data_IF_702946001348
#
_entry.id   IF_702946001348
#
_cell.length_a   1.000
_cell.length_b   1.000
_cell.length_c   1.000
_cell.angle_alpha   90.00
_cell.angle_beta   90.00
_cell.angle_gamma   90.00
#
_symmetry.space_group_name_H-M   'P 1'
#
loop_
_entity.id
_entity.type
_entity.pdbx_description
1 polymer ?
#
# COMPACT_ATOMS: atom_id res chain seq x y z
N UNK A 1 -15.33 -0.59 -7.71
CA UNK A 1 -15.41 0.33 -7.70
C UNK A 1 -15.78 1.37 -6.59
N UNK A 2 -14.84 2.15 -6.89
CA UNK A 2 -15.13 3.65 -5.77
C UNK A 2 -15.98 4.97 -6.89
N UNK A 3 -17.23 5.10 -6.45
CA UNK A 3 -17.14 6.29 -7.16
C UNK A 3 -16.85 7.91 -5.96
N UNK A 4 -16.45 8.72 -6.41
CA UNK A 4 -15.90 10.07 -6.06
C UNK A 4 -16.65 11.15 -7.15
N UNK A 5 -16.69 12.20 -5.70
CA UNK A 5 -17.54 13.57 -5.82
C UNK A 5 -16.40 14.24 -5.52
N UNK A 6 -16.01 15.64 -6.51
CA UNK A 6 -15.18 16.19 -6.47
C UNK A 6 -15.71 18.09 -6.54
N UNK A 7 -16.03 18.87 -5.66
CA UNK A 7 -16.49 20.20 -5.86
C UNK A 7 -15.19 20.81 -5.53
N UNK A 8 -14.98 21.93 -6.17
CA UNK A 8 -14.19 22.96 -6.09
C UNK A 8 -14.80 24.55 -6.88
N UNK A 9 -14.35 25.34 -5.83
CA UNK A 9 -15.28 26.75 -5.97
C UNK A 9 -14.02 27.91 -6.98
N UNK A 10 -13.72 27.94 -8.20
CA UNK A 10 -12.94 29.02 -8.45
C UNK A 10 -13.52 30.42 -8.12
N UNK A 11 -12.76 31.17 -7.18
CA UNK A 11 -12.79 33.08 -7.30
C UNK A 11 -12.16 33.42 -8.79
N UNK A 12 -12.90 33.97 -9.64
CA UNK A 12 -11.69 34.76 -10.54
C UNK A 12 -11.95 36.09 -10.63
N UNK A 13 -11.05 37.21 -10.09
CA UNK A 13 -11.16 38.32 -10.08
C UNK A 13 -11.11 39.22 -11.50
N UNK A 14 -11.41 40.06 -11.73
CA UNK A 14 -10.35 40.93 -13.21
C UNK A 14 -10.45 42.24 -12.26
N UNK A 15 -9.35 42.19 -12.05
CA UNK A 15 -8.85 43.71 -11.98
C UNK A 15 -8.52 44.38 -12.65
N UNK A 16 -9.01 46.31 -13.23
CA UNK A 16 -8.95 46.59 -13.81
C UNK A 16 -7.73 48.30 -13.34
N UNK A 17 -7.20 48.82 -14.43
CA UNK A 17 -6.70 49.54 -14.46
C UNK A 17 -6.67 50.91 -13.54
N UNK A 18 -8.08 51.33 -13.54
CA UNK A 18 -8.98 52.33 -12.66
C UNK A 18 -9.07 51.82 -11.24
N UNK A 19 -8.42 50.70 -10.96
CA UNK A 19 -8.94 49.67 -9.75
C UNK A 19 -10.56 49.58 -9.22
N UNK A 20 -11.19 48.93 -10.08
CA UNK A 20 -12.45 48.44 -10.33
C UNK A 20 -12.00 47.19 -10.25
N UNK A 21 -12.86 46.62 -9.63
CA UNK A 21 -12.81 45.03 -9.46
C UNK A 21 -14.06 44.47 -9.76
N UNK A 22 -14.05 43.40 -11.34
CA UNK A 22 -15.33 42.35 -10.86
C UNK A 22 -15.33 41.35 -10.77
N UNK A 23 -16.33 40.66 -10.04
CA UNK A 23 -16.31 39.40 -9.52
C UNK A 23 -17.31 38.79 -10.38
N UNK A 24 -16.32 38.10 -11.03
CA UNK A 24 -16.98 36.56 -12.13
C UNK A 24 -17.03 35.95 -11.24
N UNK A 25 -18.57 35.77 -11.55
CA UNK A 25 -19.05 34.63 -10.26
C UNK A 25 -18.61 33.34 -10.72
N UNK A 26 -18.07 32.58 -10.20
CA UNK A 26 -17.53 31.09 -10.60
C UNK A 26 -18.85 30.44 -10.43
N UNK A 27 -18.83 29.48 -11.61
CA UNK A 27 -19.84 28.13 -11.98
C UNK A 27 -19.12 27.14 -11.17
N UNK A 28 -19.90 26.96 -9.99
CA UNK A 28 -19.95 25.54 -9.28
C UNK A 28 -19.80 24.34 -9.78
N UNK A 29 -18.54 23.98 -10.41
CA UNK A 29 -18.34 23.16 -10.91
C UNK A 29 -18.16 21.36 -10.17
N UNK A 30 -19.16 20.46 -10.25
CA UNK A 30 -19.44 19.01 -9.15
C UNK A 30 -18.67 17.86 -10.66
N UNK A 31 -17.59 17.68 -10.25
CA UNK A 31 -16.75 16.35 -11.03
C UNK A 31 -17.10 15.07 -10.13
N UNK A 32 -17.67 14.54 -11.22
CA UNK A 32 -17.73 13.14 -10.83
C UNK A 32 -16.97 12.53 -11.75
N UNK A 33 -16.53 11.12 -10.54
CA UNK A 33 -15.74 10.22 -11.09
C UNK A 33 -15.37 8.97 -10.48
N UNK A 34 -15.05 7.60 -11.09
CA UNK A 34 -15.10 6.85 -10.56
C UNK A 34 -13.70 6.06 -10.48
N UNK A 35 -13.03 5.30 -9.61
CA UNK A 35 -11.43 4.61 -9.23
C UNK A 35 -12.57 3.39 -9.29
N UNK A 36 -11.47 2.48 -10.28
CA UNK A 36 -11.98 0.84 -10.09
C UNK A 36 -10.43 0.48 -10.13
N UNK A 37 -10.37 -0.51 -8.61
CA UNK A 37 -8.95 -0.96 -7.94
C UNK A 37 -8.70 -2.13 -8.60
N UNK A 38 -7.06 -2.67 -8.65
CA UNK A 38 -7.19 -4.18 -9.11
C UNK A 38 -7.77 -5.13 -8.65
N UNK A 39 -8.43 -6.17 -9.28
CA UNK A 39 -8.74 -7.30 -8.79
C UNK A 39 -7.36 -8.27 -7.99
N UNK A 40 -8.06 -8.95 -6.93
CA UNK A 40 -6.72 -9.33 -6.37
C UNK A 40 -6.98 -10.62 -5.82
N UNK A 41 -6.30 -11.90 -6.34
CA UNK A 41 -6.14 -13.08 -6.02
C UNK A 41 -5.40 -13.74 -5.18
N UNK A 42 -5.49 -14.49 -3.95
CA UNK A 42 -5.13 -14.93 -3.09
C UNK A 42 -5.15 -16.55 -2.93
N UNK A 43 -4.00 -16.82 -2.36
CA UNK A 43 -4.29 -18.15 -2.28
C UNK A 43 -3.26 -18.64 -1.20
N UNK A 44 -4.15 -19.36 0.08
CA UNK A 44 -3.21 -19.23 1.36
C UNK A 44 -3.57 -20.97 1.81
N UNK A 45 -2.72 -21.19 2.29
CA UNK A 45 -2.84 -23.05 3.13
C UNK A 45 -2.12 -22.41 4.87
N UNK A 46 -2.49 -23.65 5.55
CA UNK A 46 -2.47 -23.97 6.98
C UNK A 46 -2.08 -24.63 7.07
N UNK A 47 -0.68 -25.60 7.92
CA UNK A 47 -0.85 -26.66 8.24
C UNK A 47 -0.55 -26.93 9.56
N UNK A 48 -1.25 -27.37 10.31
CA UNK A 48 -1.30 -27.77 11.80
C UNK A 48 -0.71 -29.17 12.33
N UNK A 49 0.46 -29.14 13.35
CA UNK A 49 0.79 -30.76 13.33
C UNK A 49 0.63 -30.65 14.77
N UNK A 50 -0.36 -31.20 14.65
CA UNK A 50 -0.90 -31.49 16.50
C UNK A 50 -1.31 -30.39 17.44
N UNK A 51 -0.90 -30.71 18.68
CA UNK A 51 -0.79 -28.85 19.42
C UNK A 51 0.27 -28.59 19.56
N UNK A 52 1.86 -29.20 18.71
CA UNK A 52 2.37 -28.56 18.37
C UNK A 52 2.89 -26.84 17.90
N UNK A 53 1.76 -26.53 16.55
CA UNK A 53 2.55 -25.53 15.93
C UNK A 53 1.36 -25.48 14.99
N UNK A 54 1.72 -24.71 14.08
CA UNK A 54 1.44 -24.34 12.61
C UNK A 54 2.76 -23.75 11.76
N UNK A 55 2.41 -24.26 10.76
CA UNK A 55 2.80 -23.16 9.52
C UNK A 55 1.94 -22.80 8.68
N UNK A 56 2.06 -21.89 7.66
CA UNK A 56 1.39 -20.65 6.84
C UNK A 56 2.07 -20.57 5.73
N UNK A 57 1.33 -20.35 4.73
CA UNK A 57 1.79 -19.77 3.41
C UNK A 57 0.67 -19.17 2.64
N UNK A 58 1.17 -18.01 2.32
CA UNK A 58 0.12 -17.26 1.68
C UNK A 58 0.93 -16.62 -0.10
N UNK A 59 0.38 -16.65 -0.93
CA UNK A 59 0.52 -16.18 -2.07
C UNK A 59 -0.39 -15.31 -2.39
N UNK A 60 -0.19 -13.89 -3.08
CA UNK A 60 -1.47 -12.92 -3.42
C UNK A 60 -0.64 -12.34 -4.66
N UNK A 61 -1.28 -12.48 -5.74
CA UNK A 61 -1.17 -11.46 -7.73
C UNK A 61 -2.39 -10.65 -7.68
N UNK A 62 -2.04 -9.37 -7.44
CA UNK A 62 -2.50 -7.88 -7.96
C UNK A 62 -1.83 -7.15 -9.46
N UNK A 63 -2.62 -7.28 -10.19
CA UNK A 63 -2.45 -6.66 -11.21
C UNK A 63 -2.65 -5.15 -11.01
N UNK A 64 -1.68 -4.26 -10.80
CA UNK A 64 -1.78 -2.65 -10.77
C UNK A 64 -2.02 -2.41 -12.47
N UNK A 65 -1.77 -3.00 -13.51
CA UNK A 65 -1.68 -2.02 -14.42
C UNK A 65 -3.82 -2.24 -15.22
N UNK A 66 -3.99 -2.75 -14.19
CA UNK A 66 -5.98 -2.73 -14.65
C UNK A 66 -6.73 -1.75 -13.99
N UNK A 67 -5.91 -1.11 -12.78
CA UNK A 67 -6.43 0.17 -12.45
C UNK A 67 -7.23 1.22 -13.44
N UNK A 68 -8.05 1.48 -12.93
CA UNK A 68 -9.08 2.38 -14.04
C UNK A 68 -9.52 4.00 -13.27
N UNK A 69 -9.65 4.78 -13.98
CA UNK A 69 -10.34 6.17 -13.91
C UNK A 69 -11.16 6.35 -14.53
N UNK A 70 -12.40 7.09 -14.69
CA UNK A 70 -13.85 6.95 -15.64
C UNK A 70 -14.52 8.33 -15.07
N UNK A 71 -14.99 8.96 -15.66
CA UNK A 71 -15.83 10.11 -15.85
C UNK A 71 -16.63 9.98 -17.02
N UNK A 72 -17.55 10.94 -16.98
CA UNK A 72 -18.84 11.15 -18.02
C UNK A 72 -17.86 11.73 -19.52
N UNK A 73 -16.64 12.56 -19.28
CA UNK A 73 -15.71 12.93 -20.32
C UNK A 73 -14.42 11.76 -20.30
N UNK A 74 -14.00 11.87 -21.41
CA UNK A 74 -12.55 11.56 -21.87
C UNK A 74 -11.27 12.02 -21.43
N UNK A 75 -11.11 12.63 -19.70
CA UNK A 75 -10.66 13.48 -19.22
C UNK A 75 -9.46 12.46 -18.46
N UNK A 76 -9.90 10.89 -18.47
CA UNK A 76 -8.93 10.12 -18.15
C UNK A 76 -7.80 9.33 -18.79
N UNK A 77 -7.93 9.64 -20.49
CA UNK A 77 -7.74 8.37 -21.03
C UNK A 77 -5.95 8.57 -20.97
N UNK A 78 -5.39 9.74 -21.00
CA UNK A 78 -4.11 9.78 -21.16
C UNK A 78 -3.22 9.27 -19.29
N UNK A 79 -4.08 9.09 -18.76
CA UNK A 79 -3.64 8.97 -16.85
C UNK A 79 -3.64 7.25 -17.40
N UNK A 80 -5.04 6.89 -17.51
CA UNK A 80 -5.34 5.27 -17.85
C UNK A 80 -4.17 4.38 -18.66
N UNK A 81 -3.19 5.13 -19.48
CA UNK A 81 -3.04 4.99 -20.74
C UNK A 81 -1.37 4.73 -19.85
N UNK A 82 -1.36 6.12 -19.13
CA UNK A 82 0.09 6.21 -17.92
C UNK A 82 0.01 4.44 -17.35
N UNK A 83 -0.92 4.28 -16.53
CA UNK A 83 -1.32 3.47 -15.42
C UNK A 83 -0.90 2.01 -16.28
N UNK A 84 -1.52 1.73 -17.76
CA UNK A 84 -1.22 0.32 -18.46
C UNK A 84 0.33 0.17 -18.11
N UNK A 85 0.61 1.58 -18.58
CA UNK A 85 2.29 1.07 -19.46
C UNK A 85 3.39 1.49 -18.04
N UNK A 86 2.84 1.88 -16.60
CA UNK A 86 4.23 2.04 -15.41
C UNK A 86 3.49 1.18 -14.61
N UNK A 87 2.57 0.45 -14.34
CA UNK A 87 2.26 -0.48 -13.35
C UNK A 87 1.83 -2.21 -14.30
N UNK A 88 2.11 -2.88 -13.52
CA UNK A 88 2.34 -4.12 -13.96
C UNK A 88 1.64 -5.22 -12.70
N UNK A 89 2.15 -6.47 -13.28
CA UNK A 89 1.37 -7.50 -11.80
C UNK A 89 2.32 -7.65 -10.92
N UNK A 90 2.19 -7.53 -9.85
CA UNK A 90 2.90 -7.43 -8.51
C UNK A 90 2.60 -9.15 -7.52
N UNK A 91 3.37 -9.77 -7.62
CA UNK A 91 3.16 -11.20 -6.33
C UNK A 91 3.69 -10.86 -4.96
N UNK A 92 2.78 -11.30 -4.00
CA UNK A 92 2.92 -11.02 -3.04
C UNK A 92 3.24 -12.49 -2.57
N UNK A 93 4.56 -12.85 -1.63
CA UNK A 93 4.52 -13.99 -0.89
C UNK A 93 4.75 -13.82 0.22
N UNK A 94 3.95 -14.70 1.44
CA UNK A 94 4.27 -15.08 2.90
C UNK A 94 4.23 -15.95 3.63
N UNK A 95 4.98 -16.22 4.68
CA UNK A 95 5.58 -17.33 5.37
C UNK A 95 5.19 -17.33 6.62
N UNK A 96 4.67 -18.15 7.26
CA UNK A 96 4.48 -18.15 9.12
C UNK A 96 4.58 -19.35 9.53
N UNK A 97 4.64 -19.36 10.74
CA UNK A 97 4.88 -20.48 11.55
C UNK A 97 4.65 -20.22 13.10
N UNK A 98 4.21 -20.85 13.50
CA UNK A 98 4.60 -21.10 15.23
C UNK A 98 4.67 -22.51 15.92
N UNK A 99 5.77 -22.32 16.58
CA UNK A 99 6.05 -23.68 17.45
C UNK A 99 5.60 -23.45 18.88
N UNK A 100 5.08 -24.20 19.21
CA UNK A 100 4.33 -24.23 20.87
C UNK A 100 5.08 -25.14 21.69
N UNK A 101 5.48 -24.85 22.66
CA UNK A 101 6.40 -26.09 23.93
C UNK A 101 5.96 -25.62 24.90
N UNK A 102 4.41 -26.31 25.66
CA UNK A 102 3.94 -25.90 26.91
C UNK A 102 3.24 -24.76 26.43
N UNK A 103 3.95 -24.00 27.77
CA UNK A 103 3.06 -22.61 27.93
C UNK A 103 4.43 -21.46 26.83
N UNK A 104 4.96 -22.21 26.12
CA UNK A 104 5.51 -21.12 25.48
C UNK A 104 4.99 -20.75 24.21
N UNK A 105 5.44 -19.88 23.34
CA UNK A 105 5.03 -20.07 21.87
C UNK A 105 6.10 -19.27 21.26
N UNK A 106 6.83 -19.67 20.13
CA UNK A 106 7.96 -18.97 19.23
C UNK A 106 7.12 -19.25 17.73
N UNK A 107 7.39 -18.12 17.46
CA UNK A 107 6.82 -17.10 16.09
C UNK A 107 7.65 -16.15 15.22
N UNK A 108 7.52 -17.07 13.80
CA UNK A 108 8.63 -16.42 12.93
C UNK A 108 7.70 -16.30 12.01
N UNK A 109 8.17 -14.99 10.91
CA UNK A 109 7.29 -15.28 9.95
C UNK A 109 8.30 -14.04 9.22
N UNK A 110 8.21 -14.03 6.94
CA UNK A 110 8.75 -13.94 6.34
C UNK A 110 7.97 -13.10 5.32
N UNK A 111 7.86 -11.75 5.01
CA UNK A 111 6.95 -11.23 3.47
C UNK A 111 7.54 -11.29 2.44
N UNK A 112 7.53 -11.33 0.91
CA UNK A 112 8.42 -10.56 0.24
C UNK A 112 7.06 -9.72 -0.34
N UNK A 113 7.09 -8.33 -0.29
CA UNK A 113 5.78 -7.66 -1.75
C UNK A 113 6.51 -7.48 -2.84
N UNK A 114 6.16 -7.85 -4.17
CA UNK A 114 6.28 -7.75 -5.56
C UNK A 114 6.34 -6.20 -5.78
N UNK A 115 6.99 -6.38 -6.94
CA UNK A 115 7.18 -4.60 -7.44
C UNK A 115 6.40 -4.49 -8.56
N UNK A 116 5.00 -3.46 -7.74
CA UNK A 116 3.74 -3.26 -8.81
C UNK A 116 4.40 -2.40 -10.16
N UNK A 117 6.02 -1.88 -9.94
CA UNK A 117 6.18 -1.12 -11.08
C UNK A 117 6.96 -1.54 -12.39
N UNK A 118 6.01 -1.11 -14.00
CA UNK A 118 7.07 -1.93 -14.81
C UNK A 118 8.32 -1.92 -15.10
N UNK A 119 8.79 -0.66 -15.07
CA UNK A 119 10.07 -0.33 -15.29
C UNK A 119 10.62 0.88 -14.76
N UNK A 120 11.98 0.92 -14.92
CA UNK A 120 12.59 1.81 -14.20
C UNK A 120 13.07 2.21 -12.56
N UNK A 121 11.97 1.45 -12.05
CA UNK A 121 12.30 1.77 -10.07
C UNK A 121 12.63 -0.12 -9.38
N UNK A 122 13.29 0.13 -9.11
CA UNK A 122 14.06 -1.18 -7.84
C UNK A 122 12.95 -0.99 -6.80
N UNK A 123 11.53 -1.09 -6.87
CA UNK A 123 10.83 -1.12 -5.80
C UNK A 123 10.98 -2.63 -5.17
N UNK A 124 11.28 -2.50 -4.32
CA UNK A 124 11.31 -4.20 -3.18
C UNK A 124 10.98 -4.03 -1.63
N UNK A 125 9.93 -4.65 -0.96
CA UNK A 125 9.88 -4.76 0.43
C UNK A 125 9.85 -5.99 1.31
N UNK A 126 10.64 -6.13 2.06
CA UNK A 126 10.76 -7.33 3.04
C UNK A 126 10.62 -7.49 4.04
N UNK A 127 9.28 -7.72 4.78
CA UNK A 127 9.30 -7.88 6.53
C UNK A 127 10.05 -9.21 6.53
N UNK A 128 10.23 -9.17 7.75
CA UNK A 128 10.94 -10.42 8.56
C UNK A 128 10.31 -10.11 10.03
N UNK A 129 9.87 -10.98 10.88
CA UNK A 129 9.44 -11.25 11.98
C UNK A 129 9.82 -12.30 12.79
N UNK A 130 9.54 -11.80 14.31
CA UNK A 130 9.52 -12.77 15.42
C UNK A 130 9.48 -12.13 16.46
N UNK A 131 8.76 -13.43 17.16
CA UNK A 131 8.22 -13.22 18.34
C UNK A 131 8.25 -14.82 19.38
N UNK A 132 7.77 -13.90 20.62
CA UNK A 132 8.09 -14.78 22.13
C UNK A 132 6.61 -15.08 22.54
N UNK A 133 5.65 -16.19 23.21
CA UNK A 133 4.40 -15.56 23.65
C UNK A 133 4.87 -16.48 25.10
N UNK A 134 4.06 -15.82 26.33
CA UNK A 134 3.62 -17.28 27.15
C UNK A 134 2.33 -17.14 27.12
N UNK A 135 1.40 -18.40 27.61
CA UNK A 135 0.00 -18.42 27.04
C UNK A 135 -0.09 -19.24 28.50
N UNK A 136 -0.69 -18.84 29.44
CA UNK A 136 -1.39 -19.73 30.67
C UNK A 136 -2.90 -19.82 30.52
N UNK A 137 -3.99 -20.06 31.53
CA UNK A 137 -5.20 -20.68 31.81
C UNK A 137 -5.65 -19.28 31.20
N UNK A 138 -5.32 -18.16 32.44
CA UNK A 138 -6.04 -16.96 32.51
C UNK A 138 -5.53 -15.94 31.84
N UNK A 139 -4.32 -15.49 31.59
CA UNK A 139 -3.48 -14.69 30.89
C UNK A 139 -2.45 -15.30 29.88
N UNK A 140 -2.25 -14.34 28.76
CA UNK A 140 -1.05 -14.62 27.85
C UNK A 140 -0.41 -13.20 28.16
N UNK A 141 1.11 -13.16 27.40
CA UNK A 141 2.17 -12.34 27.37
C UNK A 141 2.96 -12.70 25.79
N UNK A 142 2.49 -11.51 24.66
CA UNK A 142 3.19 -11.72 23.87
C UNK A 142 4.14 -10.82 23.50
N UNK A 143 5.36 -11.27 22.87
CA UNK A 143 6.38 -10.04 22.37
C UNK A 143 6.61 -10.22 20.84
N UNK A 144 6.55 -9.73 20.43
CA UNK A 144 6.59 -9.43 18.97
C UNK A 144 8.12 -8.30 18.64
N UNK A 145 8.74 -8.87 17.32
CA UNK A 145 9.65 -8.01 16.78
C UNK A 145 9.02 -8.14 15.40
N UNK A 146 9.18 -7.11 14.40
CA UNK A 146 9.43 -7.05 12.70
C UNK A 146 10.22 -5.94 12.23
N UNK A 147 11.48 -6.07 11.51
CA UNK A 147 11.96 -5.42 10.77
C UNK A 147 11.39 -5.19 9.66
N UNK A 148 11.06 -4.30 8.68
CA UNK A 148 10.36 -3.82 7.17
C UNK A 148 11.48 -3.11 6.79
N UNK A 149 12.00 -3.93 5.36
CA UNK A 149 13.13 -3.29 4.45
C UNK A 149 12.14 -3.29 3.83
N UNK A 150 12.14 -1.57 2.71
CA UNK A 150 12.01 -1.18 1.33
C UNK A 150 13.26 -0.32 0.82
N UNK A 151 13.12 -0.68 -0.74
CA UNK A 151 13.82 0.10 -1.45
C UNK A 151 13.11 0.89 -2.42
N UNK A 152 13.37 1.64 -2.93
CA UNK A 152 12.66 2.37 -4.04
C UNK A 152 13.63 3.46 -4.34
N UNK A 153 12.91 4.11 -5.90
CA UNK A 153 13.37 5.63 -5.95
C UNK A 153 12.64 6.16 -6.33
N UNK A 154 13.18 7.58 -5.62
CA UNK A 154 12.76 8.75 -5.35
C UNK A 154 13.23 9.73 -6.48
N UNK A 155 12.48 10.23 -7.14
CA UNK A 155 12.69 11.46 -8.14
C UNK A 155 12.20 12.91 -6.96
N UNK A 156 13.08 13.62 -6.85
CA UNK A 156 12.97 14.62 -6.28
C UNK A 156 12.71 15.73 -6.79
N UNK A 157 12.99 16.16 -7.92
CA UNK A 157 12.40 16.70 -9.23
C UNK A 157 12.23 16.36 -10.68
N UNK A 158 11.45 17.10 -11.32
CA UNK A 158 11.74 16.67 -12.58
C UNK A 158 11.68 18.46 -13.26
N UNK A 159 12.62 18.28 -14.68
CA UNK A 159 13.44 19.54 -15.68
C UNK A 159 12.51 19.45 -16.37
N UNK A 160 11.44 20.25 -17.54
CA UNK A 160 11.42 19.84 -18.90
C UNK A 160 12.25 19.71 -19.76
N UNK A 161 12.13 18.92 -20.50
CA UNK A 161 13.48 18.13 -21.48
C UNK A 161 15.03 17.58 -20.82
N UNK A 162 14.51 17.16 -19.22
CA UNK A 162 15.99 16.99 -18.87
C UNK A 162 15.53 15.72 -18.82
N UNK A 163 16.07 14.05 -18.40
CA UNK A 163 15.96 13.26 -17.75
C UNK A 163 15.79 13.22 -16.48
N UNK A 164 14.26 12.33 -15.85
CA UNK A 164 14.23 12.63 -14.26
C UNK A 164 15.58 11.32 -14.03
N UNK A 165 16.33 11.91 -12.87
CA UNK A 165 17.46 11.42 -12.06
C UNK A 165 16.62 10.80 -10.75
N UNK A 166 16.44 9.53 -10.93
CA UNK A 166 16.22 8.81 -9.45
C UNK A 166 17.19 8.63 -8.52
N UNK A 167 16.84 8.39 -7.07
CA UNK A 167 17.84 8.56 -5.99
C UNK A 167 17.69 7.43 -5.39
N UNK A 168 18.00 6.18 -4.97
CA UNK A 168 17.94 4.95 -4.80
C UNK A 168 17.70 5.31 -3.05
N UNK A 169 16.37 4.72 -2.54
CA UNK A 169 16.03 5.12 -1.12
C UNK A 169 15.85 4.18 -0.39
N UNK A 170 16.61 3.73 0.64
CA UNK A 170 16.42 2.32 1.69
C UNK A 170 15.62 2.79 2.69
N UNK A 171 14.64 2.45 3.23
CA UNK A 171 13.81 2.77 4.12
C UNK A 171 13.88 1.64 4.82
N UNK A 172 14.24 1.68 6.58
CA UNK A 172 13.97 0.33 7.46
C UNK A 172 12.93 0.91 8.48
N UNK A 173 12.20 0.08 8.80
CA UNK A 173 11.46 0.24 9.61
C UNK A 173 11.76 -1.01 10.70
N UNK A 174 11.51 -0.63 12.08
CA UNK A 174 11.82 -1.57 13.26
C UNK A 174 10.79 -1.36 13.90
N UNK A 175 9.56 -2.38 14.54
CA UNK A 175 8.39 -2.17 15.26
C UNK A 175 8.71 -3.24 15.93
N UNK A 176 8.19 -3.19 17.03
CA UNK A 176 8.35 -3.23 18.80
C UNK A 176 6.86 -4.03 19.12
N UNK A 177 6.56 -5.03 19.50
CA UNK A 177 4.84 -5.17 19.87
C UNK A 177 4.70 -6.21 21.47
N UNK A 178 4.43 -5.62 22.30
CA UNK A 178 3.71 -6.12 23.45
C UNK A 178 1.96 -6.24 23.57
N UNK A 179 1.80 -7.72 23.97
CA UNK A 179 0.37 -7.36 24.47
C UNK A 179 0.35 -8.49 24.87
N UNK A 180 -0.40 -7.90 26.49
CA UNK A 180 -1.24 -8.89 27.35
C UNK A 180 -2.54 -8.71 27.26
N UNK A 181 -3.15 -10.41 27.43
CA UNK A 181 -4.56 -11.03 27.23
C UNK A 181 -4.80 -11.52 28.55
N UNK A 182 -6.15 -10.91 29.08
CA UNK A 182 -7.00 -12.07 30.47
C UNK A 182 -8.15 -11.99 29.63
N UNK A 183 -8.14 -13.76 30.47
CA UNK A 183 -9.75 -14.26 30.46
C UNK A 183 -10.46 -13.94 31.74
N UNK A 184 -11.30 -13.47 31.75
CA UNK A 184 -12.39 -13.56 33.16
C UNK A 184 -13.24 -14.55 33.27
#
# INVERSE_FOLDING_TARGET
KLMLTDNYDDELYVRHDDGTTDDLKTIDKEFNYSITTPAKYGLQAAYVFGKKGLITAEVESIDYSTMNLSSDATLFDDTNDDIANKYQNSTNLKVGGEYVINSFRLRGGFASIGNPLASGSEYSRKIISGGFGIQERNWALDLGLSKDIQNDVYVPYTVPGIAAVGVDNKLTGTRLMVTISTKF
#
